data_IF_524041498690
#
_entry.id   IF_524041498690
#
_cell.length_a   1.000
_cell.length_b   1.000
_cell.length_c   1.000
_cell.angle_alpha   90.00
_cell.angle_beta   90.00
_cell.angle_gamma   90.00
#
_symmetry.space_group_name_H-M   'P 1'
#
loop_
_entity.id
_entity.type
_entity.pdbx_description
1 polymer ?
#
# COMPACT_ATOMS: atom_id res chain seq x y z
N UNK A 1 7.54 11.42 9.16
CA UNK A 1 8.78 10.56 8.54
C UNK A 1 7.73 10.53 7.01
N UNK A 2 7.14 9.36 6.60
CA UNK A 2 6.56 9.12 5.58
C UNK A 2 6.06 9.87 4.84
N UNK A 3 5.28 10.75 5.71
CA UNK A 3 3.73 11.95 5.02
C UNK A 3 4.85 13.25 4.68
N UNK A 4 6.32 13.62 5.77
CA UNK A 4 7.07 14.32 5.38
C UNK A 4 7.87 14.16 4.01
N UNK A 5 7.98 12.92 3.73
CA UNK A 5 8.59 12.65 2.65
C UNK A 5 8.20 12.79 1.00
N UNK A 6 6.50 12.36 1.21
CA UNK A 6 5.63 12.86 0.35
C UNK A 6 5.56 14.08 -0.06
N UNK A 7 6.05 14.64 0.79
CA UNK A 7 5.45 16.61 1.29
C UNK A 7 6.78 16.75 -0.01
N UNK A 8 7.90 16.98 0.74
CA UNK A 8 9.28 17.41 0.34
C UNK A 8 9.25 17.06 -1.57
N UNK A 9 8.98 15.77 -1.59
CA UNK A 9 9.02 14.97 -3.01
C UNK A 9 7.91 15.57 -4.34
N UNK A 10 6.49 16.25 -3.14
CA UNK A 10 5.46 17.02 -4.35
C UNK A 10 6.07 18.24 -4.09
N UNK A 11 6.30 18.94 -3.36
CA UNK A 11 6.84 20.32 -3.47
C UNK A 11 8.49 20.34 -4.31
N UNK A 12 8.80 19.25 -4.08
CA UNK A 12 10.20 19.15 -5.46
C UNK A 12 9.99 18.33 -6.65
N UNK A 13 8.58 18.33 -6.98
CA UNK A 13 7.99 17.73 -8.24
C UNK A 13 8.68 17.14 -8.56
N UNK A 14 8.60 15.82 -7.83
CA UNK A 14 9.36 14.31 -8.19
C UNK A 14 8.47 13.61 -8.77
N UNK A 15 8.13 12.63 -9.60
CA UNK A 15 7.63 11.86 -10.00
C UNK A 15 7.64 10.63 -8.73
N UNK A 16 6.94 9.95 -8.04
CA UNK A 16 6.88 9.47 -7.12
C UNK A 16 5.76 8.26 -6.90
N UNK A 17 6.14 6.83 -6.74
CA UNK A 17 4.64 5.77 -6.47
C UNK A 17 5.25 5.81 -4.55
N UNK A 18 3.48 6.04 -4.31
CA UNK A 18 3.42 5.91 -2.92
C UNK A 18 3.06 4.50 -2.52
N UNK A 19 3.67 3.42 -2.00
CA UNK A 19 2.85 2.04 -1.70
C UNK A 19 1.91 2.01 -0.34
N UNK A 20 0.77 1.44 -1.09
CA UNK A 20 -0.04 1.21 0.14
C UNK A 20 -0.89 0.34 -0.38
N UNK A 21 -1.80 -0.47 0.95
CA UNK A 21 -2.71 -1.64 0.78
C UNK A 21 -4.14 -1.48 0.17
N UNK A 22 -4.49 -0.07 0.27
CA UNK A 22 -5.80 0.51 -0.10
C UNK A 22 -6.55 0.03 1.06
N UNK A 23 -6.57 -0.27 2.46
CA UNK A 23 -7.10 -0.82 3.24
C UNK A 23 -8.59 -0.02 4.09
N UNK A 24 -8.27 1.44 3.32
CA UNK A 24 -9.25 2.73 3.44
C UNK A 24 -9.35 3.58 2.47
N UNK A 25 -10.13 3.87 1.86
CA UNK A 25 -9.85 4.83 0.69
C UNK A 25 -9.42 5.98 1.61
N UNK A 26 -9.83 7.03 2.32
CA UNK A 26 -9.60 8.33 2.87
C UNK A 26 -7.98 8.68 2.36
N UNK A 27 -7.17 7.87 3.00
CA UNK A 27 -5.67 8.10 3.03
C UNK A 27 -5.16 8.24 1.56
N UNK A 28 -5.69 7.18 0.88
CA UNK A 28 -4.66 7.37 -0.79
C UNK A 28 -5.94 8.43 -1.23
N UNK A 29 -6.91 8.66 -1.13
CA UNK A 29 -7.81 9.98 -1.57
C UNK A 29 -7.30 11.00 -1.55
N UNK A 30 -6.57 11.01 0.02
CA UNK A 30 -6.58 12.34 0.48
C UNK A 30 -4.92 12.92 0.10
N UNK A 31 -3.73 11.66 -0.08
CA UNK A 31 -3.09 11.96 -0.41
C UNK A 31 -2.90 12.32 -2.35
N UNK A 32 -3.35 11.64 -3.02
CA UNK A 32 -4.00 12.32 -4.81
C UNK A 32 -4.46 13.55 -4.21
N UNK A 33 -5.12 14.10 -3.64
CA UNK A 33 -6.42 15.11 -3.35
C UNK A 33 -4.96 16.31 -3.52
N UNK A 34 -3.76 16.06 -2.42
CA UNK A 34 -2.91 16.87 -1.87
C UNK A 34 -2.14 16.81 -2.98
N UNK A 35 -1.34 16.18 -4.22
CA UNK A 35 -0.64 15.57 -5.36
C UNK A 35 -1.32 16.71 -6.67
N UNK A 36 -2.87 16.64 -6.70
CA UNK A 36 -3.25 17.19 -7.64
C UNK A 36 -3.63 18.97 -7.79
N UNK A 37 -3.92 19.12 -6.25
CA UNK A 37 -3.50 20.87 -5.77
C UNK A 37 -1.98 20.88 -6.47
N UNK A 38 -0.80 20.44 -5.82
CA UNK A 38 -0.03 20.50 -6.14
C UNK A 38 0.39 20.47 -7.45
N UNK A 39 -0.37 20.61 -8.66
CA UNK A 39 -0.14 20.28 -9.84
C UNK A 39 0.18 19.12 -10.70
N UNK A 40 0.16 17.82 -9.75
CA UNK A 40 1.22 16.94 -10.37
C UNK A 40 0.13 16.26 -11.49
N UNK A 41 0.08 15.50 -12.25
CA UNK A 41 -0.53 14.24 -12.77
C UNK A 41 -0.63 13.42 -11.51
N UNK A 42 -2.16 12.17 -11.18
CA UNK A 42 -2.14 11.45 -10.41
C UNK A 42 -2.71 10.51 -10.79
N UNK A 43 -2.64 8.99 -10.31
CA UNK A 43 -3.57 8.00 -11.20
C UNK A 43 -3.27 7.29 -10.00
N UNK A 44 -3.98 5.70 -9.87
CA UNK A 44 -4.00 4.78 -8.71
C UNK A 44 -3.58 3.48 -9.93
N UNK A 45 -2.41 2.77 -9.15
CA UNK A 45 -2.28 1.37 -9.98
C UNK A 45 -2.86 0.46 -8.67
N UNK A 46 -3.24 -0.70 -8.94
CA UNK A 46 -3.41 -1.81 -8.37
C UNK A 46 -3.40 -2.82 -8.48
N UNK A 47 -2.89 -3.55 -7.70
CA UNK A 47 -2.13 -4.98 -8.03
C UNK A 47 -3.18 -5.72 -7.89
N UNK A 48 -4.23 -6.88 -8.49
CA UNK A 48 -5.18 -8.14 -8.39
C UNK A 48 -4.31 -9.05 -8.33
N UNK A 49 -4.55 -10.36 -7.64
CA UNK A 49 -4.41 -11.26 -7.61
C UNK A 49 -5.53 -12.07 -6.88
N UNK A 50 -5.89 -13.76 -7.00
CA UNK A 50 -6.30 -14.95 -6.07
C UNK A 50 -5.74 -14.55 -4.47
N UNK A 51 -6.79 -14.31 -4.17
CA UNK A 51 -6.91 -14.51 -2.58
C UNK A 51 -6.11 -15.42 -1.91
N UNK A 52 -6.23 -16.75 -2.37
CA UNK A 52 -5.53 -17.94 -1.98
C UNK A 52 -3.99 -17.40 -2.06
N UNK A 53 -3.50 -17.20 -3.15
CA UNK A 53 -2.33 -16.76 -3.76
C UNK A 53 -1.72 -15.55 -2.91
N UNK A 54 -2.22 -14.62 -3.24
CA UNK A 54 -1.87 -13.78 -2.26
C UNK A 54 -1.53 -14.07 -0.37
N UNK A 55 -2.45 -14.74 0.12
CA UNK A 55 -1.95 -15.34 0.87
C UNK A 55 -1.14 -16.21 1.50
N UNK A 56 -0.59 -17.40 0.70
CA UNK A 56 0.37 -18.38 0.16
C UNK A 56 1.31 -17.14 0.17
N UNK A 57 1.53 -16.46 -0.88
CA UNK A 57 2.87 -15.56 -0.86
C UNK A 57 3.40 -14.43 0.30
N UNK A 58 2.70 -13.86 1.24
CA UNK A 58 3.07 -13.47 2.87
C UNK A 58 3.31 -14.92 3.74
N UNK A 59 2.98 -16.32 3.43
CA UNK A 59 3.64 -17.38 4.34
C UNK A 59 4.87 -17.72 4.01
N UNK A 60 4.71 -17.56 2.33
CA UNK A 60 6.54 -17.87 1.62
C UNK A 60 7.61 -16.62 2.26
N UNK A 61 7.13 -15.34 1.85
CA UNK A 61 8.22 -14.56 2.27
C UNK A 61 8.19 -13.94 3.77
N UNK A 62 7.18 -15.00 4.68
CA UNK A 62 7.60 -14.90 6.16
C UNK A 62 8.93 -16.01 6.45
N UNK A 63 8.46 -17.19 5.75
CA UNK A 63 9.69 -18.19 5.63
C UNK A 63 10.93 -17.81 5.66
N UNK A 64 11.21 -16.98 4.26
CA UNK A 64 11.87 -16.43 3.90
C UNK A 64 12.56 -15.96 4.40
N UNK A 65 12.16 -15.17 5.21
CA UNK A 65 12.57 -14.45 6.01
C UNK A 65 13.36 -14.63 7.31
N UNK A 66 12.28 -15.96 8.27
CA UNK A 66 12.84 -16.05 9.05
C UNK A 66 14.11 -17.18 8.82
N UNK A 67 14.55 -17.65 7.79
CA UNK A 67 15.59 -18.57 7.42
C UNK A 67 17.32 -17.51 7.15
N UNK A 68 16.28 -16.18 6.65
CA UNK A 68 17.64 -15.69 6.23
C UNK A 68 18.09 -14.88 7.45
N UNK A 69 17.00 -13.82 8.44
CA UNK A 69 17.14 -13.14 9.85
C UNK A 69 15.68 -13.37 10.71
N UNK A 70 16.23 -13.71 11.53
CA UNK A 70 14.77 -14.75 12.28
C UNK A 70 14.47 -13.57 12.94
N UNK A 71 14.97 -12.50 13.21
CA UNK A 71 14.81 -11.74 14.26
C UNK A 71 14.17 -10.47 13.69
N UNK A 72 14.25 -10.16 12.12
CA UNK A 72 13.64 -9.34 11.65
C UNK A 72 11.79 -9.99 10.95
N UNK A 73 12.19 -11.54 11.08
CA UNK A 73 11.03 -11.55 10.48
C UNK A 73 9.28 -11.44 11.10
N UNK A 74 8.75 -11.13 10.06
CA UNK A 74 7.45 -10.50 10.54
C UNK A 74 6.36 -11.12 9.56
N UNK A 75 5.39 -11.95 10.42
CA UNK A 75 4.23 -12.17 9.93
C UNK A 75 3.37 -11.52 10.18
N UNK A 76 2.69 -11.71 8.77
CA UNK A 76 1.25 -10.60 8.52
C UNK A 76 -0.15 -11.56 9.50
N UNK A 77 -0.93 -10.94 9.52
CA UNK A 77 -1.99 -11.12 10.41
C UNK A 77 -2.98 -11.51 9.38
N UNK A 78 -3.80 -12.32 9.30
CA UNK A 78 -4.56 -12.93 7.84
C UNK A 78 -5.89 -12.11 8.48
N UNK A 79 -6.33 -11.50 9.80
CA UNK A 79 -7.77 -10.61 9.39
C UNK A 79 -7.16 -9.79 8.92
N UNK A 80 -6.12 -8.82 9.20
CA UNK A 80 -5.75 -7.83 8.02
C UNK A 80 -5.55 -7.34 6.60
N UNK A 81 -4.84 -8.86 5.98
CA UNK A 81 -4.71 -9.49 5.24
C UNK A 81 -6.57 -9.65 4.45
N UNK A 82 -7.22 -10.15 5.16
CA UNK A 82 -8.62 -10.28 4.94
C UNK A 82 -9.53 -9.28 4.74
N UNK A 83 -9.56 -8.21 5.64
CA UNK A 83 -9.53 -6.72 5.52
C UNK A 83 -9.47 -6.45 4.27
N UNK A 84 -8.57 -6.08 3.77
CA UNK A 84 -8.50 -5.53 2.72
C UNK A 84 -9.25 -6.60 1.44
N UNK A 85 -9.29 -7.82 1.51
CA UNK A 85 -9.78 -8.44 -0.01
C UNK A 85 -11.41 -7.78 0.13
N UNK A 86 -11.50 -8.06 2.02
CA UNK A 86 -13.38 -7.56 1.69
C UNK A 86 -13.42 -5.68 1.17
N UNK A 87 -12.78 -4.93 1.49
CA UNK A 87 -12.68 -3.43 1.36
C UNK A 87 -12.54 -2.95 -0.33
N UNK A 88 -11.30 -3.75 -0.53
CA UNK A 88 -11.17 -3.06 -1.90
C UNK A 88 -12.10 -2.46 -3.02
N UNK A 89 -12.72 -4.04 -3.31
CA UNK A 89 -13.64 -3.64 -4.26
C UNK A 89 -14.84 -2.51 -3.94
N UNK A 90 -15.10 -1.85 -2.32
CA UNK A 90 -16.06 -1.48 -1.72
C UNK A 90 -15.63 -0.06 -1.98
N UNK A 91 -14.31 0.20 -2.28
CA UNK A 91 -13.51 1.52 -1.90
C UNK A 91 -14.22 2.95 -3.04
N UNK A 92 -15.07 3.37 -3.11
CA UNK A 92 -15.56 4.38 -3.94
C UNK A 92 -14.44 5.49 -3.80
N UNK A 93 -13.73 5.60 -5.03
CA UNK A 93 -13.07 6.83 -5.42
C UNK A 93 -13.56 7.63 -6.23
N UNK A 94 -13.74 8.63 -5.45
CA UNK A 94 -15.20 9.44 -6.18
C UNK A 94 -14.81 10.34 -6.86
#
# INVERSE_FOLDING_TARGET
MTEELIDKAVSEKYNIVVEGTFRTSSTPVSTLKKMKQAGCRTGIVIQICDSKTSWKSCQERYEKMKETNPLLARAVNKAHHDLVIRQLPNHKLG
#
